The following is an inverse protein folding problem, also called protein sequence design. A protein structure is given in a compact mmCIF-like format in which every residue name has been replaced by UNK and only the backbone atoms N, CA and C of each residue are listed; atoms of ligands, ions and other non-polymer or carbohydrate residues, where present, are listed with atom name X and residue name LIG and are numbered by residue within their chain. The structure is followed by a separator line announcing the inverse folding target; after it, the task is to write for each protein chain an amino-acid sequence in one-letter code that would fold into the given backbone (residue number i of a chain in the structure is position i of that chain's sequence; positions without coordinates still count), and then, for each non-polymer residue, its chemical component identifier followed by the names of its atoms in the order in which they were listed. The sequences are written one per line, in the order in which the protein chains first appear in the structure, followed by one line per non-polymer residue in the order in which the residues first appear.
data_IF_205881631206
#
_entry.id   IF_205881631206
#
_cell.length_a   1.000
_cell.length_b   1.000
_cell.length_c   1.000
_cell.angle_alpha   90.00
_cell.angle_beta   90.00
_cell.angle_gamma   90.00
#
_symmetry.space_group_name_H-M   'P 1'
#
loop_
_entity.id
_entity.type
_entity.pdbx_description
1 polymer ?
#
# COMPACT_ATOMS: atom_id res chain seq x y z
N UNK A 1 36.73 -36.01 20.95
CA UNK A 1 36.55 -35.89 22.12
C UNK A 1 36.33 -36.99 23.19
N UNK A 2 37.37 -36.81 23.89
CA UNK A 2 38.00 -38.31 24.60
C UNK A 2 36.57 -38.75 25.66
N UNK A 3 36.35 -40.28 25.53
CA UNK A 3 35.94 -40.14 27.15
C UNK A 3 36.38 -41.03 27.83
N UNK A 4 37.02 -40.03 28.94
CA UNK A 4 38.33 -40.10 29.71
C UNK A 4 37.13 -41.51 31.23
N UNK A 5 37.29 -42.81 30.87
CA UNK A 5 36.80 -43.58 31.70
C UNK A 5 38.23 -43.76 32.60
N UNK A 6 37.42 -42.76 33.83
CA UNK A 6 38.24 -42.44 34.93
C UNK A 6 38.20 -44.15 35.74
N UNK A 7 39.51 -44.67 35.99
CA UNK A 7 39.93 -45.77 36.56
C UNK A 7 39.25 -46.16 37.66
N UNK A 8 38.59 -45.75 38.53
CA UNK A 8 38.28 -45.87 39.69
C UNK A 8 36.46 -46.19 39.67
N UNK A 9 35.61 -46.41 38.67
CA UNK A 9 34.03 -46.25 38.82
C UNK A 9 33.54 -46.97 37.55
N UNK A 10 34.06 -48.23 37.07
CA UNK A 10 33.20 -49.01 36.10
C UNK A 10 32.83 -50.34 37.56
N UNK A 11 31.34 -50.20 37.98
CA UNK A 11 30.87 -51.29 38.88
C UNK A 11 30.89 -52.25 37.87
N UNK A 12 30.65 -51.92 36.62
CA UNK A 12 30.35 -53.64 35.34
C UNK A 12 31.67 -54.06 35.66
N UNK A 13 33.16 -53.06 35.49
CA UNK A 13 34.04 -53.92 35.65
C UNK A 13 35.02 -54.52 36.62
N UNK A 14 34.13 -53.71 38.18
CA UNK A 14 34.43 -54.66 39.33
C UNK A 14 33.41 -56.20 39.53
N UNK A 15 31.87 -56.06 38.72
CA UNK A 15 31.53 -57.05 38.55
C UNK A 15 32.01 -58.06 37.84
N UNK A 16 32.38 -57.66 36.80
CA UNK A 16 32.82 -58.71 35.73
C UNK A 16 34.07 -59.08 36.06
N UNK A 17 35.44 -58.70 36.64
CA UNK A 17 36.23 -59.41 37.38
C UNK A 17 35.99 -59.82 39.03
N UNK A 18 34.87 -60.05 39.62
CA UNK A 18 34.06 -60.74 40.67
C UNK A 18 33.61 -61.90 39.63
N UNK A 19 32.99 -62.21 38.86
CA UNK A 19 32.48 -63.14 37.56
C UNK A 19 33.71 -64.08 37.31
N UNK A 20 34.55 -63.20 36.82
CA UNK A 20 35.81 -64.14 36.69
C UNK A 20 36.31 -64.93 37.83
N UNK A 21 36.69 -64.21 38.89
CA UNK A 21 37.14 -64.79 40.07
C UNK A 21 36.29 -66.05 41.02
N UNK A 22 35.10 -66.35 40.38
CA UNK A 22 34.39 -67.20 40.44
C UNK A 22 34.34 -68.04 39.51
N UNK A 23 34.65 -67.71 38.44
CA UNK A 23 34.46 -68.91 37.33
C UNK A 23 35.85 -69.09 37.16
N UNK A 24 37.18 -68.62 37.36
CA UNK A 24 38.31 -69.16 37.61
C UNK A 24 38.61 -70.42 38.79
N UNK A 25 37.70 -70.33 39.69
CA UNK A 25 37.98 -71.62 40.57
C UNK A 25 37.95 -72.99 40.22
N UNK A 26 38.72 -73.76 40.22
CA UNK A 26 38.99 -74.88 39.91
C UNK A 26 38.49 -76.05 40.76
N UNK A 27 37.81 -77.09 40.33
CA UNK A 27 37.34 -77.70 41.64
C UNK A 27 37.51 -79.18 41.31
N UNK A 28 38.03 -79.61 42.47
CA UNK A 28 38.49 -81.40 42.68
C UNK A 28 37.95 -82.32 43.71
N UNK A 29 36.60 -82.92 43.35
CA UNK A 29 35.43 -83.12 44.24
C UNK A 29 35.38 -82.44 44.86
N UNK A 30 34.94 -82.60 46.40
CA UNK A 30 34.11 -81.06 47.36
C UNK A 30 35.40 -80.47 47.89
N UNK A 31 36.24 -79.81 46.97
CA UNK A 31 37.68 -79.13 47.05
C UNK A 31 37.59 -78.04 46.19
N UNK A 32 37.88 -77.00 46.58
CA UNK A 32 38.04 -75.98 46.05
C UNK A 32 39.18 -75.22 45.85
N UNK A 33 39.89 -75.17 44.59
CA UNK A 33 41.15 -74.69 44.82
C UNK A 33 41.16 -73.20 43.69
N UNK A 34 42.27 -72.46 43.88
CA UNK A 34 42.73 -71.52 43.25
C UNK A 34 41.43 -70.18 43.38
N UNK A 35 40.84 -70.05 44.78
CA UNK A 35 39.86 -69.24 44.77
C UNK A 35 40.83 -68.08 45.89
N UNK A 36 40.62 -66.67 45.95
CA UNK A 36 41.40 -65.43 46.83
C UNK A 36 40.46 -65.09 47.14
N UNK A 37 39.88 -65.25 48.79
CA UNK A 37 38.75 -64.49 49.24
C UNK A 37 39.22 -62.81 49.64
N UNK A 38 40.14 -62.52 50.02
CA UNK A 38 40.69 -61.65 50.18
C UNK A 38 40.63 -60.36 49.18
N UNK A 39 40.93 -60.98 47.82
CA UNK A 39 40.88 -60.18 46.84
C UNK A 39 39.43 -59.83 46.30
N UNK A 40 38.95 -60.81 46.36
CA UNK A 40 36.97 -61.31 46.14
C UNK A 40 36.52 -59.85 47.10
N UNK A 41 36.88 -60.00 48.39
CA UNK A 41 36.26 -59.24 49.46
C UNK A 41 36.66 -58.12 49.30
N UNK A 42 37.67 -57.71 48.77
CA UNK A 42 38.26 -56.26 48.36
C UNK A 42 37.06 -55.81 47.32
N UNK A 43 37.20 -56.39 46.15
CA UNK A 43 36.35 -55.88 45.09
C UNK A 43 34.93 -55.93 45.50
N UNK A 44 34.24 -56.75 46.12
CA UNK A 44 33.21 -56.60 46.65
C UNK A 44 32.98 -55.63 48.21
N UNK A 45 33.68 -55.23 48.82
CA UNK A 45 33.91 -53.49 49.03
C UNK A 45 33.71 -52.31 48.77
N UNK A 46 34.52 -52.70 47.73
CA UNK A 46 35.07 -51.53 45.87
C UNK A 46 33.15 -51.36 46.02
N UNK A 47 32.33 -51.99 45.23
CA UNK A 47 31.09 -52.09 44.80
C UNK A 47 30.24 -51.54 46.00
N UNK A 48 30.12 -52.19 46.85
CA UNK A 48 29.59 -51.59 48.04
C UNK A 48 29.76 -49.84 48.44
N UNK A 49 30.76 -49.47 48.37
CA UNK A 49 30.97 -47.99 48.59
C UNK A 49 30.63 -47.09 47.26
N UNK A 50 31.10 -47.59 46.15
CA UNK A 50 31.00 -47.18 45.00
C UNK A 50 29.63 -47.00 44.17
N UNK A 51 28.83 -48.31 44.33
CA UNK A 51 27.97 -48.34 43.50
C UNK A 51 26.68 -47.70 44.51
N UNK A 52 26.38 -47.08 45.96
CA UNK A 52 25.30 -45.99 46.38
C UNK A 52 25.69 -44.48 45.97
N UNK A 53 26.87 -44.66 45.62
CA UNK A 53 27.54 -42.84 45.16
C UNK A 53 27.01 -42.97 43.51
N UNK A 54 27.31 -43.48 42.97
CA UNK A 54 26.78 -44.07 41.08
C UNK A 54 25.67 -43.73 41.08
N UNK A 55 24.26 -44.30 41.99
CA UNK A 55 23.08 -44.82 41.69
C UNK A 55 22.58 -42.85 42.32
N UNK A 56 23.02 -42.82 43.26
CA UNK A 56 22.84 -41.04 43.45
C UNK A 56 22.93 -40.00 42.37
N UNK A 57 24.52 -40.24 42.37
CA UNK A 57 25.17 -39.58 40.99
C UNK A 57 24.38 -39.89 39.70
N UNK A 58 24.07 -40.44 39.48
CA UNK A 58 22.73 -40.80 37.60
C UNK A 58 21.39 -40.26 38.37
N UNK A 59 20.72 -40.44 39.40
CA UNK A 59 19.64 -40.14 40.17
C UNK A 59 19.79 -38.55 40.03
N UNK A 60 20.71 -37.55 40.63
CA UNK A 60 20.84 -36.14 40.45
C UNK A 60 20.59 -35.95 39.07
N UNK A 61 21.43 -36.42 37.79
CA UNK A 61 21.45 -36.06 36.74
C UNK A 61 20.38 -36.38 36.18
N UNK A 62 19.78 -37.35 36.54
CA UNK A 62 18.55 -37.43 35.62
C UNK A 62 17.17 -36.35 36.13
N UNK A 63 17.89 -35.96 37.51
CA UNK A 63 16.22 -34.52 37.79
C UNK A 63 17.05 -33.95 37.00
N UNK A 64 17.81 -33.12 37.44
CA UNK A 64 19.07 -32.08 36.60
C UNK A 64 17.69 -31.82 35.24
N UNK A 65 18.30 -33.04 34.02
CA UNK A 65 17.73 -33.06 32.89
C UNK A 65 16.43 -32.39 32.22
N UNK A 66 15.47 -33.74 33.76
CA UNK A 66 14.18 -33.62 33.30
C UNK A 66 13.67 -32.03 33.84
N UNK A 67 14.76 -31.15 35.02
CA UNK A 67 14.31 -30.07 35.27
C UNK A 67 15.21 -28.95 33.84
N UNK A 68 15.84 -29.31 33.21
CA UNK A 68 16.27 -28.38 32.15
C UNK A 68 15.28 -28.44 31.08
N UNK A 69 14.49 -30.06 30.96
CA UNK A 69 13.84 -29.58 29.52
C UNK A 69 12.48 -29.20 29.90
N UNK A 70 12.00 -28.91 30.99
CA UNK A 70 10.53 -28.93 31.59
C UNK A 70 10.90 -26.76 31.86
N UNK A 71 11.97 -26.86 31.89
CA UNK A 71 12.26 -24.94 31.91
C UNK A 71 12.35 -24.82 30.69
N UNK A 72 13.03 -25.37 29.54
CA UNK A 72 13.02 -24.89 28.34
C UNK A 72 11.80 -25.45 27.59
N UNK A 73 10.99 -26.38 28.06
CA UNK A 73 9.52 -26.25 27.33
C UNK A 73 9.01 -25.60 27.28
N UNK A 74 8.70 -24.67 29.13
CA UNK A 74 7.98 -24.06 29.12
C UNK A 74 8.52 -22.03 28.82
N UNK A 75 10.07 -21.89 28.58
CA UNK A 75 10.82 -20.74 28.18
C UNK A 75 10.39 -21.11 26.46
N UNK A 76 9.81 -22.17 25.93
CA UNK A 76 9.15 -22.31 24.35
C UNK A 76 8.29 -21.85 24.22
N UNK A 77 7.11 -22.32 24.61
CA UNK A 77 5.95 -22.26 25.09
C UNK A 77 5.41 -20.36 24.93
N UNK A 78 5.94 -20.03 26.17
CA UNK A 78 5.89 -18.21 26.58
C UNK A 78 6.55 -17.54 25.18
N UNK A 79 7.66 -18.24 24.71
CA UNK A 79 8.21 -17.26 23.59
C UNK A 79 7.18 -17.98 22.46
N UNK A 80 6.88 -18.58 22.03
CA UNK A 80 5.62 -18.57 20.99
C UNK A 80 4.38 -17.83 21.22
N UNK A 81 3.80 -18.55 22.38
CA UNK A 81 2.78 -17.69 22.51
C UNK A 81 2.92 -15.35 22.45
N UNK A 82 3.71 -15.48 22.85
CA UNK A 82 4.46 -14.04 22.16
C UNK A 82 4.30 -13.77 20.92
N UNK A 83 5.38 -14.47 20.72
CA UNK A 83 5.61 -14.20 18.69
C UNK A 83 4.03 -14.16 18.61
N UNK A 84 3.07 -15.23 18.69
CA UNK A 84 1.92 -15.40 18.16
C UNK A 84 0.88 -13.88 18.35
N UNK A 85 0.78 -13.58 19.60
CA UNK A 85 0.25 -12.56 20.28
C UNK A 85 0.94 -11.06 19.06
N UNK A 86 2.38 -10.63 19.24
CA UNK A 86 2.95 -10.02 18.30
C UNK A 86 2.65 -10.24 17.00
N UNK A 87 2.68 -10.84 16.14
CA UNK A 87 1.86 -11.17 14.96
C UNK A 87 1.10 -11.32 14.58
N UNK A 88 0.00 -11.38 15.36
CA UNK A 88 -1.63 -10.88 15.12
C UNK A 88 -1.67 -9.28 15.22
N UNK A 89 -1.29 -8.65 16.54
CA UNK A 89 -1.13 -7.10 16.53
C UNK A 89 -0.72 -6.58 15.45
N UNK A 90 0.34 -7.08 14.83
CA UNK A 90 1.13 -6.77 13.62
C UNK A 90 0.07 -6.45 12.16
N UNK A 91 -0.48 -7.60 12.09
CA UNK A 91 -1.39 -8.33 10.89
C UNK A 91 -2.90 -7.03 11.31
N UNK A 92 -3.43 -7.13 12.65
CA UNK A 92 -4.36 -6.01 12.66
C UNK A 92 -4.28 -4.85 12.78
N UNK A 93 -2.95 -3.96 13.11
CA UNK A 93 -2.88 -2.95 12.43
C UNK A 93 -2.22 -2.81 11.43
N UNK A 94 -1.40 -3.85 10.60
CA UNK A 94 -1.43 -3.56 9.13
C UNK A 94 -2.80 -3.39 8.33
N UNK A 95 -3.98 -4.04 8.56
CA UNK A 95 -4.97 -4.46 8.23
C UNK A 95 -5.73 -3.23 8.18
N UNK A 96 -6.00 -2.62 9.74
CA UNK A 96 -6.57 -0.96 9.92
C UNK A 96 -5.91 0.34 9.04
N UNK A 97 -4.46 0.11 9.14
CA UNK A 97 -3.76 1.16 8.07
C UNK A 97 -3.89 0.90 6.65
N UNK A 98 -4.13 0.05 6.39
CA UNK A 98 -4.27 -0.57 4.93
C UNK A 98 -5.66 -0.05 4.48
N UNK A 99 -6.76 -0.85 5.22
CA UNK A 99 -8.37 0.19 4.77
C UNK A 99 -8.36 1.59 5.25
N UNK A 100 -7.81 2.20 6.21
CA UNK A 100 -7.82 3.40 6.43
C UNK A 100 -7.28 4.42 5.44
N UNK A 101 -5.83 3.89 4.45
CA UNK A 101 -5.38 4.22 3.32
C UNK A 101 -6.35 3.69 2.01
N UNK A 102 -7.15 3.19 2.23
CA UNK A 102 -8.25 2.40 0.94
C UNK A 102 -9.30 3.87 1.08
N UNK A 103 -9.56 3.93 1.86
CA UNK A 103 -10.83 4.50 2.04
C UNK A 103 -10.32 5.86 2.05
N UNK A 104 -9.07 6.55 1.99
CA UNK A 104 -8.57 7.59 1.74
C UNK A 104 -8.48 8.00 0.15
N UNK A 105 -7.93 6.98 -0.27
CA UNK A 105 -7.54 6.90 -1.67
C UNK A 105 -9.28 6.63 -2.58
N UNK A 106 -10.26 6.27 -1.73
CA UNK A 106 -11.55 5.98 -2.33
C UNK A 106 -12.07 7.64 -2.35
N UNK A 107 -11.68 7.83 -1.12
CA UNK A 107 -12.31 9.59 -1.15
C UNK A 107 -11.55 10.75 -1.73
N UNK A 108 -10.58 10.49 -1.96
CA UNK A 108 -9.61 11.18 -3.34
C UNK A 108 -10.40 11.29 -4.69
N UNK A 109 -10.45 10.03 -4.79
CA UNK A 109 -10.66 9.78 -6.26
C UNK A 109 -12.06 10.44 -6.34
N UNK A 110 -12.90 10.29 -5.62
CA UNK A 110 -14.33 10.77 -5.92
C UNK A 110 -14.21 12.10 -6.08
N UNK A 111 -13.24 13.00 -5.32
CA UNK A 111 -13.40 14.21 -5.37
C UNK A 111 -12.93 14.91 -6.79
N UNK A 112 -11.30 14.17 -7.16
CA UNK A 112 -11.18 14.06 -8.46
C UNK A 112 -11.84 14.08 -9.79
N UNK A 113 -12.40 12.68 -9.64
CA UNK A 113 -13.93 12.88 -10.54
C UNK A 113 -14.88 13.77 -10.56
N UNK A 114 -15.23 14.37 -9.61
CA UNK A 114 -16.38 15.15 -9.22
C UNK A 114 -15.86 16.25 -9.97
N UNK A 115 -14.40 16.89 -9.28
CA UNK A 115 -13.52 18.14 -10.08
C UNK A 115 -13.80 18.08 -11.98
N UNK A 116 -13.66 16.76 -12.33
CA UNK A 116 -13.16 16.21 -13.90
C UNK A 116 -14.69 16.91 -14.27
N UNK A 117 -15.74 16.27 -13.51
CA UNK A 117 -17.44 16.59 -14.52
C UNK A 117 -17.52 17.81 -14.27
N UNK A 118 -17.24 18.29 -13.33
CA UNK A 118 -17.46 19.76 -12.89
C UNK A 118 -16.79 20.82 -14.26
N UNK A 119 -15.24 20.20 -14.36
CA UNK A 119 -14.57 21.37 -15.51
C UNK A 119 -15.02 20.56 -17.03
N UNK A 120 -15.64 19.47 -16.87
CA UNK A 120 -16.31 18.77 -18.53
C UNK A 120 -17.84 19.74 -18.57
N UNK A 121 -18.50 20.17 -17.43
CA UNK A 121 -19.60 21.04 -18.02
C UNK A 121 -19.40 22.09 -18.18
N UNK A 122 -18.50 22.86 -17.54
CA UNK A 122 -17.99 24.42 -17.67
C UNK A 122 -17.44 24.34 -18.88
N UNK A 123 -16.67 23.68 -19.47
CA UNK A 123 -16.03 23.40 -20.81
C UNK A 123 -17.09 23.71 -21.93
N UNK A 124 -18.05 22.41 -21.98
CA UNK A 124 -18.85 22.66 -23.05
C UNK A 124 -20.03 23.95 -22.69
N UNK A 125 -20.21 24.45 -21.73
CA UNK A 125 -21.10 25.55 -21.54
C UNK A 125 -20.33 27.11 -21.79
N UNK A 126 -18.88 26.83 -21.63
CA UNK A 126 -18.12 28.16 -22.53
C UNK A 126 -18.28 27.84 -23.53
N UNK A 127 -18.04 26.31 -24.32
CA UNK A 127 -18.41 26.42 -25.96
C UNK A 127 -19.67 26.88 -26.20
N UNK A 128 -20.46 26.55 -25.30
CA UNK A 128 -21.63 27.06 -25.95
C UNK A 128 -21.94 28.34 -25.97
N UNK A 129 -21.61 29.05 -25.04
CA UNK A 129 -22.05 30.28 -24.95
C UNK A 129 -21.30 31.47 -25.86
N UNK A 130 -19.77 31.32 -25.71
CA UNK A 130 -19.25 31.42 -27.59
C UNK A 130 -20.00 30.88 -28.50
N UNK A 131 -20.40 30.21 -28.98
CA UNK A 131 -21.17 29.70 -30.07
C UNK A 131 -22.17 31.06 -30.39
N UNK A 132 -22.70 30.90 -29.03
CA UNK A 132 -24.32 32.06 -28.77
C UNK A 132 -23.74 33.22 -29.36
N UNK A 133 -22.96 33.91 -28.60
CA UNK A 133 -22.15 35.33 -28.70
C UNK A 133 -21.79 35.49 -30.10
N UNK A 134 -20.66 34.36 -30.36
CA UNK A 134 -20.58 34.87 -32.28
C UNK A 134 -21.75 34.54 -32.45
N UNK A 135 -23.04 33.85 -32.88
CA UNK A 135 -24.37 34.22 -32.98
C UNK A 135 -24.78 35.08 -33.40
N UNK A 136 -24.74 35.52 -32.04
CA UNK A 136 -25.57 37.29 -31.75
C UNK A 136 -24.69 37.96 -32.32
N UNK A 137 -23.46 38.36 -32.40
CA UNK A 137 -22.38 39.54 -33.15
C UNK A 137 -22.59 39.06 -34.18
N UNK A 138 -23.21 38.38 -35.20
CA UNK A 138 -23.50 37.77 -36.61
C UNK A 138 -24.36 38.52 -37.03
N UNK A 139 -25.16 38.27 -36.39
CA UNK A 139 -27.03 38.73 -36.51
C UNK A 139 -26.83 40.27 -36.01
N UNK A 140 -26.20 40.88 -34.74
CA UNK A 140 -26.06 42.28 -35.09
C UNK A 140 -25.37 43.19 -35.57
N UNK A 141 -24.57 42.26 -36.60
CA UNK A 141 -23.70 42.61 -37.70
C UNK A 141 -24.88 43.06 -38.87
N UNK A 142 -25.33 42.23 -39.03
CA UNK A 142 -25.94 41.96 -40.36
C UNK A 142 -27.05 43.14 -40.41
N UNK A 143 -27.82 43.06 -38.80
CA UNK A 143 -29.16 44.22 -38.39
C UNK A 143 -28.21 45.79 -39.00
N UNK A 144 -27.37 45.99 -38.35
CA UNK A 144 -26.59 47.02 -38.14
C UNK A 144 -26.22 47.77 -39.57
N UNK A 145 -25.52 46.44 -40.49
CA UNK A 145 -25.77 46.94 -42.10
C UNK A 145 -26.92 47.17 -42.81
N UNK A 146 -28.42 46.45 -42.68
CA UNK A 146 -29.21 46.54 -43.25
C UNK A 146 -30.22 47.85 -42.58
N UNK A 147 -29.50 48.47 -41.66
CA UNK A 147 -29.92 49.77 -40.76
C UNK A 147 -29.27 50.83 -41.43
N UNK A 148 -28.28 50.84 -41.89
CA UNK A 148 -27.59 51.64 -42.60
C UNK A 148 -27.64 51.92 -43.57
N UNK A 149 -28.26 50.72 -44.53
CA UNK A 149 -28.68 50.94 -45.83
C UNK A 149 -29.93 51.42 -46.02
N UNK A 150 -30.72 51.19 -45.13
CA UNK A 150 -32.40 51.58 -44.64
C UNK A 150 -32.18 53.61 -45.20
N UNK A 151 -31.21 53.59 -43.73
CA UNK A 151 -30.80 55.29 -43.62
C UNK A 151 -30.57 56.11 -44.48
N UNK A 152 -29.17 55.39 -45.64
CA UNK A 152 -28.92 55.69 -46.55
C UNK A 152 -30.11 55.74 -48.12
N UNK A 153 -30.75 55.09 -47.91
CA UNK A 153 -31.56 55.17 -48.78
C UNK A 153 -32.88 56.31 -48.96
N UNK A 154 -32.84 56.19 -47.76
CA UNK A 154 -33.89 57.41 -46.98
C UNK A 154 -33.40 58.83 -47.28
N UNK A 155 -32.00 58.88 -47.39
CA UNK A 155 -31.30 60.23 -47.50
C UNK A 155 -30.96 60.81 -49.03
N UNK A 156 -31.01 59.67 -49.46
CA UNK A 156 -31.12 59.38 -51.29
C UNK A 156 -31.95 59.64 -51.61
N UNK A 157 -33.34 59.58 -51.20
CA UNK A 157 -34.71 59.71 -51.75
C UNK A 157 -35.37 61.50 -51.10
N UNK A 158 -34.54 61.48 -49.79
CA UNK A 158 -34.60 63.25 -49.87
C UNK A 158 -33.97 64.06 -50.64
N UNK A 159 -32.60 63.65 -50.93
CA UNK A 159 -32.15 64.59 -51.73
C UNK A 159 -32.06 64.39 -53.17
N UNK A 160 -32.96 63.67 -53.42
CA UNK A 160 -33.42 63.70 -55.23
C UNK A 160 -34.57 64.31 -55.12
N UNK A 161 -35.72 64.79 -53.64
CA UNK A 161 -36.72 65.57 -54.08
C UNK A 161 -36.22 67.15 -53.77
N UNK A 162 -34.96 67.13 -52.91
CA UNK A 162 -34.17 68.58 -53.13
C UNK A 162 -34.03 69.24 -54.75
N UNK A 163 -33.03 67.79 -55.14
CA UNK A 163 -32.51 68.37 -56.45
C UNK A 163 -33.59 68.55 -57.77
N UNK A 164 -34.95 67.98 -57.21
CA UNK A 164 -35.95 67.91 -58.30
C UNK A 164 -36.47 69.23 -58.40
N UNK A 165 -36.60 70.21 -56.58
CA UNK A 165 -37.49 71.34 -56.49
C UNK A 165 -36.27 72.47 -57.23
N UNK A 166 -35.10 71.97 -57.00
CA UNK A 166 -33.71 72.88 -57.22
C UNK A 166 -34.13 73.23 -58.79
N UNK A 167 -34.13 71.69 -59.56
CA UNK A 167 -34.50 71.96 -61.24
C UNK A 167 -35.68 72.48 -61.70
N UNK A 168 -36.75 72.34 -60.95
CA UNK A 168 -38.26 73.02 -61.47
C UNK A 168 -38.17 74.73 -60.56
N UNK A 169 -37.17 74.63 -59.43
CA UNK A 169 -37.11 76.59 -59.40
C UNK A 169 -35.96 77.22 -60.71
N UNK A 170 -34.92 76.50 -61.28
CA UNK A 170 -34.21 76.56 -62.23
C UNK A 170 -34.93 76.59 -63.79
N UNK A 171 -35.82 76.02 -63.82
CA UNK A 171 -36.88 75.95 -65.02
C UNK A 171 -37.42 77.19 -64.86
N UNK A 172 -38.15 77.28 -64.20
CA UNK A 172 -39.06 78.58 -63.97
C UNK A 172 -38.50 79.91 -64.04
N UNK A 173 -36.97 80.08 -63.89
CA UNK A 173 -36.57 81.06 -64.49
C UNK A 173 -35.89 81.04 -65.79
N UNK A 174 -35.55 80.18 -65.95
CA UNK A 174 -34.87 79.97 -67.32
C UNK A 174 -36.04 80.20 -68.74
N UNK A 175 -37.27 79.76 -68.17
CA UNK A 175 -38.34 79.72 -69.03
C UNK A 175 -38.90 81.85 -69.01
N UNK A 176 -38.48 82.30 -67.80
CA UNK A 176 -38.53 83.71 -67.47
C UNK A 176 -38.14 84.66 -68.90
N UNK A 177 -37.06 84.32 -69.27
CA UNK A 177 -35.61 84.52 -70.31
C UNK A 177 -35.93 84.61 -71.66
N UNK A 178 -37.08 84.33 -72.13
CA UNK A 178 -37.11 83.94 -73.60
C UNK A 178 -38.06 85.49 -74.23
N UNK A 179 -37.98 86.33 -75.12
CA UNK A 179 -37.79 87.51 -75.05
C UNK A 179 -39.40 88.06 -76.47
N UNK A 180 -40.13 88.90 -75.73
CA UNK A 180 -40.63 89.68 -76.87
C UNK A 180 -40.44 91.37 -76.93
N UNK A 181 -39.08 91.28 -77.41
CA UNK A 181 -39.10 92.83 -78.00
C UNK A 181 -40.20 92.19 -79.47
N UNK A 182 -40.64 93.65 -79.14
CA UNK A 182 -41.10 94.82 -80.16
C UNK A 182 -42.35 95.45 -79.91
N UNK A 183 -42.12 96.46 -79.67
CA UNK A 183 -41.87 98.30 -80.74
C UNK A 183 -42.95 98.80 -80.50
N UNK A 184 -43.07 99.74 -81.34
CA UNK A 184 -43.98 101.21 -81.07
C UNK A 184 -44.78 101.24 -80.08
N UNK A 185 -44.88 102.79 -79.50
CA UNK A 185 -44.86 104.21 -79.84
C UNK A 185 -45.78 104.78 -80.38
N UNK A 186 -46.90 105.56 -79.85
CA UNK A 186 -47.97 106.01 -80.69
C UNK A 186 -49.01 106.91 -79.79
#
# INVERSE_FOLDING_TARGET
MAYRIDPATDVLALIESLNQEILSVKHLGPVAFGFRPDHFSMSLQQIRTCLPREVREQASMARERERIITDAQAESDALLDFARKEASRLVEEATAEAERLRQQAQLERDQMLAQSEILKIAKAQVAEMKQDAEREAKEMRRGADRYAFDTLHNLEDVVAKVLQTIERGKSSIETEEVPRERVRLG
#
